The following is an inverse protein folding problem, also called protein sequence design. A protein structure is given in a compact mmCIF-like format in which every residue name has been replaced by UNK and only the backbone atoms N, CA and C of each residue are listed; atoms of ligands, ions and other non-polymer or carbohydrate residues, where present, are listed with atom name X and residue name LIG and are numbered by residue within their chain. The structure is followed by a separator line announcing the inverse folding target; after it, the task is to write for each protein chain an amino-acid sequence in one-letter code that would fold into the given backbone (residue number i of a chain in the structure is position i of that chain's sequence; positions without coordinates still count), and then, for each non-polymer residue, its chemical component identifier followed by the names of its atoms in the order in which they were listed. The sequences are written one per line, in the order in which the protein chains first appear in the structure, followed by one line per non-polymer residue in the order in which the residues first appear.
data_IF_761894550275
#
_entry.id   IF_761894550275
#
_cell.length_a   1.000
_cell.length_b   1.000
_cell.length_c   1.000
_cell.angle_alpha   90.00
_cell.angle_beta   90.00
_cell.angle_gamma   90.00
#
_symmetry.space_group_name_H-M   'P 1'
#
loop_
_entity.id
_entity.type
_entity.pdbx_description
1 polymer ?
#
# COMPACT_ATOMS: atom_id res chain seq x y z
N UNK A 1 -1.97 1.83 -4.78
CA UNK A 1 -2.81 2.07 -3.28
C UNK A 1 -2.70 0.90 -3.14
N UNK A 2 -2.75 0.64 -1.67
CA UNK A 2 -2.59 -0.20 -0.77
C UNK A 2 -3.96 -1.42 -0.62
N UNK A 3 -4.68 -2.71 -0.60
CA UNK A 3 -5.87 -2.93 -0.19
C UNK A 3 -5.51 -3.45 1.47
N UNK A 4 -6.56 -3.87 2.12
CA UNK A 4 -6.63 -4.64 3.44
C UNK A 4 -7.22 -6.15 2.99
N UNK A 5 -6.96 -6.72 3.63
CA UNK A 5 -7.22 -8.38 3.29
C UNK A 5 -7.20 -9.12 4.39
N UNK A 6 -8.62 -9.66 5.28
CA UNK A 6 -8.59 -10.31 6.30
C UNK A 6 -9.34 -12.04 5.89
N UNK A 7 -9.71 -12.60 6.65
CA UNK A 7 -10.78 -13.86 6.94
C UNK A 7 -11.49 -13.77 7.84
N UNK A 8 -11.93 -12.81 8.82
CA UNK A 8 -12.80 -12.34 9.46
C UNK A 8 -14.21 -11.66 9.30
N UNK A 9 -13.97 -10.87 8.55
CA UNK A 9 -15.50 -10.24 7.92
C UNK A 9 -14.76 -8.80 7.02
N UNK A 10 -16.05 -8.71 6.13
CA UNK A 10 -15.58 -7.30 5.29
C UNK A 10 -15.74 -6.82 6.02
N UNK A 11 -15.12 -5.47 5.78
CA UNK A 11 -14.23 -4.13 6.65
C UNK A 11 -14.84 -3.01 6.21
N UNK A 12 -15.80 -2.43 6.10
CA UNK A 12 -16.89 -0.86 5.62
C UNK A 12 -15.93 -0.14 6.76
N UNK A 13 -15.55 -0.20 7.80
CA UNK A 13 -15.93 0.92 8.85
C UNK A 13 -14.07 0.65 9.54
N UNK A 14 -13.26 1.91 9.63
CA UNK A 14 -12.01 1.53 10.84
C UNK A 14 -12.23 0.52 12.05
N UNK A 15 -13.13 1.11 12.95
CA UNK A 15 -13.26 -0.02 14.27
C UNK A 15 -13.36 -1.28 14.31
N UNK A 16 -13.75 -1.56 12.83
CA UNK A 16 -13.83 -3.16 12.56
C UNK A 16 -12.32 -3.97 12.44
N UNK A 17 -11.19 -2.87 12.22
CA UNK A 17 -10.13 -3.03 12.44
C UNK A 17 -9.31 -3.65 13.64
N UNK A 18 -10.26 -3.09 14.88
CA UNK A 18 -9.45 -3.13 15.61
C UNK A 18 -9.30 -4.55 16.75
N UNK A 19 -8.17 -4.53 17.31
CA UNK A 19 -7.96 -6.10 17.82
C UNK A 19 -7.56 -7.06 16.97
N UNK A 20 -7.24 -6.90 15.61
CA UNK A 20 -7.09 -7.63 14.49
C UNK A 20 -5.67 -7.66 14.50
N UNK A 21 -4.90 -8.85 14.26
CA UNK A 21 -3.08 -9.33 14.39
C UNK A 21 -3.53 -8.93 12.77
N UNK A 22 -3.25 -7.76 12.48
CA UNK A 22 -2.49 -7.95 10.90
C UNK A 22 -1.14 -7.81 10.74
N UNK A 23 -0.46 -8.34 9.58
CA UNK A 23 1.09 -8.61 9.26
C UNK A 23 1.82 -7.14 9.05
N UNK A 24 2.61 -6.92 9.61
CA UNK A 24 3.38 -5.63 8.91
C UNK A 24 5.20 -5.86 8.69
N UNK A 25 5.40 -4.87 7.90
CA UNK A 25 7.08 -5.43 7.79
C UNK A 25 7.71 -4.46 9.04
N UNK A 26 9.41 -4.84 9.08
CA UNK A 26 9.62 -4.71 10.24
C UNK A 26 10.27 -3.26 10.07
N UNK A 27 9.25 -2.37 10.30
CA UNK A 27 9.09 -0.78 9.86
C UNK A 27 8.52 -0.17 11.61
N UNK A 28 9.12 0.85 12.45
CA UNK A 28 8.72 1.35 13.09
C UNK A 28 7.37 2.18 12.60
N UNK A 29 7.30 2.66 11.65
CA UNK A 29 6.46 3.83 10.69
C UNK A 29 5.54 2.75 10.30
N UNK A 30 5.70 1.23 9.99
CA UNK A 30 4.62 0.35 9.49
C UNK A 30 3.57 -0.22 10.91
N UNK A 31 4.43 -0.41 12.26
CA UNK A 31 3.77 -0.69 12.96
C UNK A 31 3.38 0.36 13.64
N UNK A 32 3.53 1.46 13.89
CA UNK A 32 3.14 2.56 14.85
C UNK A 32 2.29 2.55 13.80
N UNK A 33 2.02 2.76 12.50
CA UNK A 33 0.66 3.33 12.02
C UNK A 33 -0.86 2.19 11.78
N UNK A 34 -0.14 1.01 12.13
CA UNK A 34 -1.16 -0.09 12.20
C UNK A 34 -1.78 -0.12 14.07
N UNK A 35 -0.73 0.29 14.99
CA UNK A 35 -1.14 1.12 16.27
C UNK A 35 -2.35 1.82 16.26
N UNK A 36 -2.18 3.10 15.66
CA UNK A 36 -2.85 4.05 15.91
C UNK A 36 -3.97 3.91 15.59
N UNK A 37 -4.59 2.96 14.94
CA UNK A 37 -6.04 1.87 14.34
C UNK A 37 -6.06 1.29 15.28
N UNK A 38 -5.92 0.81 16.47
CA UNK A 38 -6.07 0.16 17.55
C UNK A 38 -5.81 -1.55 16.81
N UNK A 39 -5.05 -1.68 15.83
CA UNK A 39 -4.36 -3.09 15.40
C UNK A 39 -3.72 -3.57 16.15
N UNK A 40 -3.65 -4.97 16.33
CA UNK A 40 -2.28 -5.88 16.77
C UNK A 40 -1.24 -5.87 15.49
N UNK A 41 -0.12 -5.27 15.49
CA UNK A 41 0.83 -5.57 13.73
C UNK A 41 1.52 -6.93 14.77
N UNK A 42 1.62 -7.55 13.69
CA UNK A 42 3.05 -8.83 13.54
C UNK A 42 3.82 -8.86 12.57
N UNK A 43 4.62 -8.38 12.83
CA UNK A 43 6.54 -8.63 12.21
C UNK A 43 6.87 -9.69 11.72
N UNK A 44 6.91 -9.79 10.43
CA UNK A 44 7.44 -11.05 9.78
C UNK A 44 7.64 -10.77 8.39
N UNK A 45 8.63 -11.44 7.74
CA UNK A 45 8.97 -11.18 6.42
C UNK A 45 8.08 -12.27 5.59
N UNK A 46 8.08 -11.15 4.33
CA UNK A 46 6.58 -11.26 3.19
C UNK A 46 6.57 -12.77 3.09
N UNK A 47 7.97 -13.56 2.94
CA UNK A 47 8.11 -14.96 2.32
C UNK A 47 7.66 -15.67 3.32
N UNK A 48 7.06 -15.41 4.89
CA UNK A 48 6.35 -16.10 5.40
C UNK A 48 5.01 -15.89 5.74
N UNK A 49 3.77 -14.39 5.08
CA UNK A 49 3.10 -14.34 5.03
C UNK A 49 1.81 -15.20 4.56
N UNK A 50 2.06 -16.11 3.57
CA UNK A 50 0.98 -17.17 2.86
C UNK A 50 0.51 -17.90 4.02
N UNK A 51 1.84 -18.61 4.33
CA UNK A 51 1.44 -19.51 5.53
C UNK A 51 1.22 -19.36 7.10
N UNK A 52 1.49 -17.93 7.34
CA UNK A 52 1.20 -17.44 8.57
C UNK A 52 -0.37 -17.09 8.51
N UNK A 53 -0.83 -16.62 7.46
CA UNK A 53 -2.54 -16.55 6.68
C UNK A 53 -3.11 -17.56 6.50
N UNK A 54 -2.93 -18.70 5.99
CA UNK A 54 -3.37 -19.84 6.12
C UNK A 54 -3.44 -20.71 7.42
N UNK A 55 -2.61 -20.56 8.38
CA UNK A 55 -2.69 -21.03 9.74
C UNK A 55 -3.32 -20.31 10.64
N UNK A 56 -3.92 -18.97 10.18
CA UNK A 56 -4.30 -17.76 11.00
C UNK A 56 -3.39 -17.64 11.98
N UNK A 57 -2.07 -17.38 12.16
CA UNK A 57 -1.17 -16.75 12.85
C UNK A 57 -1.50 -15.20 12.53
N UNK A 58 -2.06 -14.59 11.57
CA UNK A 58 -2.19 -13.34 11.58
C UNK A 58 -3.86 -13.46 10.88
N UNK A 59 -4.42 -12.63 11.22
CA UNK A 59 -5.84 -12.33 10.75
C UNK A 59 -5.84 -11.92 9.09
N UNK A 60 -4.93 -11.44 8.97
CA UNK A 60 -4.83 -10.31 7.63
C UNK A 60 -3.49 -9.07 7.76
N UNK A 61 -3.32 -8.84 6.42
CA UNK A 61 -2.64 -7.79 5.77
C UNK A 61 -2.78 -6.62 4.75
N UNK A 62 -1.66 -6.29 4.67
CA UNK A 62 -2.35 -4.93 3.79
C UNK A 62 -0.92 -4.92 2.39
N UNK A 63 -1.26 -4.72 1.30
CA UNK A 63 -0.11 -4.85 0.00
C UNK A 63 -0.82 -4.42 -1.21
N UNK A 64 -0.65 -4.15 -2.09
CA UNK A 64 -0.79 -3.75 -3.37
C UNK A 64 -1.59 -4.78 -4.00
N UNK A 65 -3.16 -4.70 -4.83
CA UNK A 65 -3.82 -5.72 -5.44
C UNK A 65 -2.62 -6.31 -6.50
N UNK A 66 -1.67 -6.31 -7.00
CA UNK A 66 -1.19 -6.92 -7.66
C UNK A 66 0.17 -7.73 -7.33
N UNK A 67 0.53 -7.35 -6.37
CA UNK A 67 1.44 -8.20 -5.07
C UNK A 67 0.49 -9.49 -4.67
N UNK A 68 -1.11 -8.96 -4.07
CA UNK A 68 -1.85 -9.69 -3.20
C UNK A 68 -2.33 -11.15 -4.34
N UNK A 69 -2.43 -10.35 -5.33
CA UNK A 69 -2.87 -11.56 -6.63
C UNK A 69 -1.44 -12.30 -7.56
N UNK A 70 -0.28 -11.82 -7.63
CA UNK A 70 0.49 -12.75 -7.63
C UNK A 70 1.08 -13.28 -6.55
N UNK A 71 0.80 -13.02 -5.72
CA UNK A 71 1.60 -14.13 -4.27
C UNK A 71 0.17 -15.38 -3.89
N UNK A 72 -1.26 -15.00 -5.19
CA UNK A 72 -1.95 -16.35 -4.62
C UNK A 72 -2.75 -15.99 -3.06
N UNK A 73 -2.36 -15.03 -2.54
CA UNK A 73 -3.41 -15.03 -1.20
C UNK A 73 -4.71 -15.12 -0.96
N UNK A 74 -5.13 -14.74 -2.20
CA UNK A 74 -6.87 -14.68 -2.03
C UNK A 74 -7.44 -16.36 -1.93
N UNK A 75 -6.24 -17.62 -2.49
CA UNK A 75 -6.64 -18.78 -1.69
C UNK A 75 -6.42 -18.73 -0.25
N UNK A 76 -6.13 -17.93 0.65
CA UNK A 76 -5.99 -18.31 2.02
C UNK A 76 -6.96 -16.56 2.93
N UNK A 77 -6.92 -15.91 1.56
CA UNK A 77 -7.77 -14.24 2.50
C UNK A 77 -9.56 -14.06 1.36
N UNK A 78 -10.59 -14.10 2.28
CA UNK A 78 -11.56 -13.79 1.54
C UNK A 78 -12.28 -12.91 1.09
N UNK A 79 -11.85 -11.35 2.34
CA UNK A 79 -12.41 -10.46 2.37
C UNK A 79 -11.16 -8.99 1.98
N UNK A 80 -11.24 -8.59 0.66
CA UNK A 80 -11.15 -7.42 0.53
C UNK A 80 -11.45 -6.03 0.51
N UNK A 81 -10.43 -5.10 0.99
CA UNK A 81 -11.03 -3.33 1.07
C UNK A 81 -10.06 -2.83 0.44
N UNK A 82 -10.58 -1.82 -0.36
CA UNK A 82 -9.71 -0.75 -0.77
C UNK A 82 -10.17 0.07 0.28
N UNK A 83 -8.51 0.20 1.21
CA UNK A 83 -8.81 1.09 2.33
C UNK A 83 -7.94 2.93 1.64
N UNK A 84 -6.93 2.85 0.33
CA UNK A 84 -6.60 3.95 0.04
C UNK A 84 -5.30 4.45 1.28
N UNK A 85 -5.28 3.68 2.15
CA UNK A 85 -4.22 4.30 3.33
C UNK A 85 -2.64 4.64 2.63
N UNK A 86 -2.38 3.57 1.74
CA UNK A 86 -0.98 3.63 1.63
C UNK A 86 -0.55 3.70 -0.23
N UNK A 87 0.00 5.14 -0.42
CA UNK A 87 0.24 4.94 -1.81
C UNK A 87 1.32 4.65 -2.07
N UNK A 88 2.02 3.20 -3.04
CA UNK A 88 2.67 2.88 -3.35
C UNK A 88 3.90 3.11 -4.53
N UNK A 89 4.65 3.96 -3.96
CA UNK A 89 5.50 4.64 -4.84
C UNK A 89 6.76 3.79 -4.87
N UNK A 90 7.13 3.54 -6.50
CA UNK A 90 7.99 2.54 -7.10
C UNK A 90 9.12 3.51 -7.39
N UNK A 91 10.39 3.59 -7.12
CA UNK A 91 11.50 4.22 -7.75
C UNK A 91 12.79 3.30 -8.05
N UNK A 92 13.62 3.70 -9.21
CA UNK A 92 14.31 3.51 -9.95
C UNK A 92 15.73 3.57 -9.54
N UNK A 93 16.35 3.00 -9.26
CA UNK A 93 17.86 3.66 -8.29
C UNK A 93 18.73 2.33 -8.98
N UNK A 94 20.05 3.14 -9.56
CA UNK A 94 21.20 2.90 -9.84
C UNK A 94 22.36 3.29 -9.00
N UNK A 95 23.49 2.67 -8.33
CA UNK A 95 24.21 2.69 -7.96
C UNK A 95 25.39 3.94 -8.64
N UNK A 96 25.82 5.04 -8.62
CA UNK A 96 26.75 5.61 -9.24
C UNK A 96 27.76 5.72 -9.83
N UNK A 97 28.30 4.63 -9.10
CA UNK A 97 29.70 3.74 -9.61
C UNK A 97 29.20 2.74 -11.09
N UNK A 98 28.36 2.73 -10.66
CA UNK A 98 27.44 1.46 -12.33
C UNK A 98 26.91 2.72 -12.97
N UNK A 99 26.39 3.68 -12.71
CA UNK A 99 25.71 4.91 -13.91
C UNK A 99 27.33 5.40 -14.81
N UNK A 100 28.14 5.94 -13.86
CA UNK A 100 29.56 6.79 -14.34
C UNK A 100 29.96 5.44 -15.23
N UNK A 101 29.94 4.15 -15.17
CA UNK A 101 30.33 3.05 -15.86
C UNK A 101 30.08 3.31 -16.99
N UNK A 102 28.46 3.78 -17.72
CA UNK A 102 27.89 3.90 -18.58
C UNK A 102 28.34 4.68 -19.88
N UNK A 103 28.56 4.57 -20.91
CA UNK A 103 28.57 5.94 -22.13
C UNK A 103 27.71 6.77 -21.96
N UNK A 104 27.13 7.76 -22.56
CA UNK A 104 26.63 8.86 -22.45
C UNK A 104 25.28 8.45 -23.20
N UNK A 105 25.23 7.35 -24.47
CA UNK A 105 24.32 6.87 -25.27
C UNK A 105 23.90 5.80 -24.40
N UNK A 106 24.58 4.97 -23.60
CA UNK A 106 23.57 4.03 -22.66
C UNK A 106 22.96 4.61 -21.36
N UNK A 107 23.34 5.78 -20.71
CA UNK A 107 22.75 6.50 -20.05
C UNK A 107 21.28 7.35 -20.59
N UNK A 108 21.67 7.65 -21.85
CA UNK A 108 19.95 8.13 -22.75
C UNK A 108 19.15 6.88 -22.59
N UNK A 109 19.63 5.57 -23.49
CA UNK A 109 19.45 4.47 -23.56
C UNK A 109 18.13 4.22 -22.64
N UNK A 110 18.90 4.14 -21.21
CA UNK A 110 18.15 4.14 -20.13
C UNK A 110 17.43 5.16 -19.24
N UNK A 111 17.65 6.69 -19.53
CA UNK A 111 16.33 7.36 -19.40
C UNK A 111 15.46 7.33 -20.02
N UNK A 112 15.58 6.98 -21.18
CA UNK A 112 14.86 6.84 -22.09
C UNK A 112 13.73 5.87 -21.77
N UNK A 113 14.33 4.68 -21.58
CA UNK A 113 13.26 3.43 -21.07
C UNK A 113 12.90 3.13 -20.27
N UNK A 114 13.30 4.20 -18.94
CA UNK A 114 12.70 4.37 -17.68
C UNK A 114 11.61 5.16 -17.71
N UNK A 115 11.81 6.50 -18.32
CA UNK A 115 10.95 7.14 -18.64
C UNK A 115 9.68 6.61 -19.55
N UNK A 116 9.44 5.89 -20.53
CA UNK A 116 8.47 5.40 -21.20
C UNK A 116 8.32 4.17 -20.19
N UNK A 117 8.47 3.53 -19.77
CA UNK A 117 8.53 2.35 -18.59
C UNK A 117 7.37 3.37 -17.56
N UNK A 118 7.62 4.50 -17.40
CA UNK A 118 7.24 5.39 -16.12
C UNK A 118 5.82 6.04 -16.48
N UNK A 119 5.57 6.32 -18.34
CA UNK A 119 4.31 6.54 -18.52
C UNK A 119 3.15 5.64 -18.89
N UNK A 120 3.67 4.17 -18.89
CA UNK A 120 2.77 3.40 -19.24
C UNK A 120 2.47 2.43 -17.85
N UNK A 121 3.28 2.24 -16.99
CA UNK A 121 2.75 1.82 -15.91
C UNK A 121 1.66 1.97 -15.57
N UNK A 122 1.10 3.14 -15.19
CA UNK A 122 0.12 3.73 -14.49
C UNK A 122 -1.04 3.22 -15.20
N UNK A 123 -1.08 3.46 -16.66
CA UNK A 123 -2.55 2.58 -17.53
C UNK A 123 -2.69 0.72 -17.48
N UNK A 124 -1.27 0.08 -17.35
CA UNK A 124 -1.05 -0.84 -17.53
C UNK A 124 -1.54 -1.73 -16.11
N UNK A 125 -0.92 -1.09 -14.92
CA UNK A 125 -1.56 -1.24 -13.34
C UNK A 125 -2.92 -1.29 -13.23
N UNK A 126 -3.74 -0.20 -13.87
CA UNK A 126 -5.26 0.25 -13.40
C UNK A 126 -5.94 -1.26 -14.16
N UNK A 127 -5.48 -1.60 -15.24
CA UNK A 127 -6.07 -2.50 -16.19
C UNK A 127 -5.98 -3.81 -15.63
N UNK A 128 -4.76 -4.56 -14.67
CA UNK A 128 -4.18 -5.53 -14.55
C UNK A 128 -4.92 -5.41 -13.15
N UNK A 129 -4.96 -4.60 -12.39
CA UNK A 129 -5.59 -4.42 -10.93
C UNK A 129 -7.34 -4.74 -11.46
N UNK A 130 -7.62 -3.94 -12.39
CA UNK A 130 -9.21 -4.62 -12.71
C UNK A 130 -9.16 -6.00 -13.06
N UNK A 131 -8.55 -6.22 -13.52
CA UNK A 131 -8.79 -7.96 -14.13
C UNK A 131 -8.45 -8.65 -12.86
N UNK A 132 -7.59 -8.54 -12.25
CA UNK A 132 -7.02 -9.34 -11.07
C UNK A 132 -7.95 -9.60 -10.05
N UNK A 133 -8.81 -8.64 -9.71
CA UNK A 133 -9.56 -8.05 -8.73
C UNK A 133 -11.12 -9.06 -9.13
N UNK A 134 -11.52 -8.94 -10.58
CA UNK A 134 -12.62 -9.40 -11.26
C UNK A 134 -12.47 -11.10 -11.29
N UNK A 135 -11.04 -11.23 -11.68
CA UNK A 135 -10.93 -12.75 -11.54
C UNK A 135 -11.08 -13.31 -10.65
N UNK A 136 -10.60 -12.61 -8.64
CA UNK A 136 -10.54 -13.18 -7.89
C UNK A 136 -12.21 -13.68 -7.14
N UNK A 137 -12.72 -12.24 -7.57
CA UNK A 137 -14.26 -12.36 -7.42
C UNK A 137 -14.83 -13.57 -8.01
N UNK A 138 -14.99 -13.50 -9.20
CA UNK A 138 -15.57 -14.50 -10.12
C UNK A 138 -15.09 -15.99 -9.89
N UNK A 139 -13.90 -16.37 -9.52
CA UNK A 139 -13.30 -17.75 -9.61
C UNK A 139 -12.78 -17.94 -8.32
N UNK A 140 -12.42 -16.99 -7.05
CA UNK A 140 -11.94 -17.88 -6.03
C UNK A 140 -12.84 -17.39 -4.94
N UNK A 141 -14.31 -16.54 -4.81
CA UNK A 141 -15.03 -16.55 -4.09
C UNK A 141 -14.44 -15.35 -2.81
N UNK A 142 -13.85 -14.36 -3.74
CA UNK A 142 -13.43 -13.10 -3.11
C UNK A 142 -14.50 -12.10 -2.55
N UNK A 143 -14.63 -11.64 -1.45
CA UNK A 143 -15.82 -10.82 -1.68
C UNK A 143 -14.74 -9.02 -1.77
N UNK A 144 -15.06 -8.33 -2.13
CA UNK A 144 -14.12 -7.20 -2.56
C UNK A 144 -15.04 -6.11 -2.50
N UNK A 145 -14.72 -4.73 -1.02
CA UNK A 145 -15.33 -3.64 -0.81
C UNK A 145 -14.35 -2.73 -1.54
N UNK A 146 -14.89 -2.01 -2.60
CA UNK A 146 -14.01 -0.62 -2.96
C UNK A 146 -13.73 0.45 -2.26
N UNK A 147 -14.49 0.95 -1.74
CA UNK A 147 -14.07 2.13 -0.83
C UNK A 147 -14.97 1.72 0.99
N UNK A 148 -14.35 2.37 1.98
CA UNK A 148 -14.71 2.19 2.91
C UNK A 148 -15.73 3.40 3.10
N UNK A 149 -17.09 3.16 4.54
CA UNK A 149 -18.09 4.20 4.45
C UNK A 149 -17.50 5.60 4.73
N UNK A 150 -18.75 6.56 3.89
CA UNK A 150 -17.99 7.69 4.62
C UNK A 150 -17.73 8.03 5.84
N UNK A 151 -16.94 9.44 5.60
CA UNK A 151 -16.11 9.78 6.71
C UNK A 151 -15.23 8.67 7.32
N UNK A 152 -14.85 7.19 7.05
CA UNK A 152 -14.21 6.78 7.79
C UNK A 152 -12.45 6.89 7.18
N UNK A 153 -12.51 7.21 6.15
CA UNK A 153 -11.24 7.87 5.37
C UNK A 153 -10.74 8.98 5.97
N UNK A 154 -11.41 10.02 6.60
CA UNK A 154 -11.05 11.15 7.46
C UNK A 154 -10.74 10.76 8.96
N UNK A 155 -11.76 9.78 9.66
CA UNK A 155 -11.04 9.07 10.59
C UNK A 155 -9.95 8.65 10.83
N UNK A 156 -9.73 7.79 9.37
CA UNK A 156 -8.07 6.81 9.69
C UNK A 156 -7.26 7.87 9.75
N UNK A 157 -7.22 9.31 9.29
CA UNK A 157 -6.43 10.08 8.85
C UNK A 157 -6.34 10.81 10.19
N UNK A 158 -7.31 11.14 10.75
CA UNK A 158 -7.17 11.58 12.36
C UNK A 158 -6.55 10.74 13.41
N UNK A 159 -6.86 9.45 12.99
CA UNK A 159 -6.23 8.29 13.99
C UNK A 159 -4.86 8.50 13.54
N UNK A 160 -4.21 8.50 12.50
CA UNK A 160 -3.26 8.54 12.58
C UNK A 160 -2.25 9.68 12.47
N UNK A 161 -2.42 10.67 13.11
CA UNK A 161 -2.01 12.01 12.90
C UNK A 161 -0.77 12.11 13.41
N UNK A 162 -0.59 11.40 14.80
CA UNK A 162 0.94 11.51 15.39
C UNK A 162 2.21 10.66 14.92
N UNK A 163 1.77 9.83 13.83
CA UNK A 163 2.81 9.13 12.33
C UNK A 163 3.50 10.43 11.91
N UNK A 164 3.04 11.59 11.65
CA UNK A 164 3.33 12.65 10.89
C UNK A 164 4.61 13.26 11.66
N UNK A 165 3.81 13.28 13.26
CA UNK A 165 5.24 13.14 14.10
C UNK A 165 6.80 13.29 14.07
N UNK A 166 6.69 11.32 13.35
CA UNK A 166 7.60 10.91 13.74
C UNK A 166 8.69 10.71 12.55
N UNK A 167 7.79 11.62 11.25
CA UNK A 167 8.58 11.77 9.98
C UNK A 167 9.28 12.94 9.94
N UNK A 168 8.63 14.45 10.96
CA UNK A 168 9.00 15.35 10.81
C UNK A 168 10.17 15.37 11.59
N UNK A 169 10.40 14.59 13.13
CA UNK A 169 11.53 14.45 13.80
C UNK A 169 12.83 13.93 13.18
N UNK A 170 12.47 12.89 11.98
CA UNK A 170 13.73 12.67 11.18
C UNK A 170 14.30 13.37 9.89
N UNK A 171 13.06 14.84 9.48
CA UNK A 171 13.91 15.74 8.78
C UNK A 171 12.45 17.01 8.60
N UNK A 172 12.54 18.20 9.35
CA UNK A 172 11.28 18.74 9.15
C UNK A 172 11.11 19.31 8.37
N UNK A 173 12.47 19.85 7.53
CA UNK A 173 12.24 20.58 6.43
C UNK A 173 11.34 19.73 5.14
N UNK A 174 12.08 18.80 4.99
CA UNK A 174 11.21 17.90 3.76
C UNK A 174 10.26 17.68 4.44
N UNK A 175 9.71 17.42 5.52
CA UNK A 175 8.50 16.90 5.77
C UNK A 175 7.83 18.33 5.58
N UNK A 176 8.14 19.52 6.02
CA UNK A 176 7.05 20.87 5.32
C UNK A 176 6.66 20.86 4.11
N UNK A 177 7.96 20.53 3.43
CA UNK A 177 8.21 20.64 1.82
C UNK A 177 6.74 19.88 1.13
N UNK A 178 6.52 18.58 1.94
CA UNK A 178 5.92 17.49 1.07
C UNK A 178 4.59 17.58 2.15
N UNK A 179 4.34 18.43 3.12
CA UNK A 179 2.99 18.30 3.22
C UNK A 179 2.76 19.81 2.33
N UNK A 180 3.34 20.96 2.53
CA UNK A 180 2.90 22.35 1.50
C UNK A 180 2.41 21.43 0.14
N UNK A 181 3.51 20.71 -0.49
CA UNK A 181 3.17 20.19 -1.89
C UNK A 181 1.97 18.85 -2.10
N UNK A 182 1.48 18.66 -0.85
CA UNK A 182 -0.04 17.52 -0.60
C UNK A 182 -1.19 18.39 -0.47
N UNK A 183 -0.83 19.31 -0.16
CA UNK A 183 -2.28 20.53 0.17
C UNK A 183 -2.07 21.27 -0.77
N UNK A 184 -1.05 21.98 -1.63
CA UNK A 184 -1.54 22.83 -2.65
C UNK A 184 -2.14 21.70 -3.96
N UNK A 185 -1.37 20.01 -4.34
CA UNK A 185 -2.13 18.76 -4.77
C UNK A 185 -3.54 18.85 -4.41
N UNK A 186 -4.13 19.02 -3.11
CA UNK A 186 -5.24 18.75 -2.69
C UNK A 186 -6.24 20.19 -3.20
N UNK A 187 -5.45 21.01 -3.35
CA UNK A 187 -6.19 22.24 -3.73
C UNK A 187 -6.37 21.95 -5.21
N UNK A 188 -5.45 21.55 -6.07
CA UNK A 188 -5.68 21.89 -7.87
C UNK A 188 -6.31 20.42 -8.13
N UNK A 189 -6.49 19.25 -7.07
CA UNK A 189 -7.63 18.20 -7.69
C UNK A 189 -8.21 17.82 -6.42
N UNK A 190 -9.17 18.90 -5.55
CA UNK A 190 -10.21 18.15 -4.75
C UNK A 190 -10.79 16.65 -4.69
N UNK A 191 -10.45 15.92 -3.91
CA UNK A 191 -11.26 14.59 -3.86
C UNK A 191 -12.66 14.80 -4.47
N UNK A 192 -13.18 13.64 -5.14
CA UNK A 192 -15.11 13.64 -5.35
C UNK A 192 -15.54 13.62 -4.61
#
# INVERSE_FOLDING_TARGET
WYLISNNKSEITTIDQLSGMKMRSMTSDMAIKSWEALNVQPVTMAFSELFVSLQNGTVDGQETTVGSFYSSQFYEVQKYLTQSNRIFHVMTFLMSQQAWDALTEAQQNILMEAVNESSLNHKEYMQKYNEDSINDMVQNYGVTYTDSLAEGEWQKMKDMSASIYDLVKDIDSARYDELMKAADEANAAYPAK
#
